data_IF_657722890304
#
_entry.id   IF_657722890304
#
_cell.length_a   1.000
_cell.length_b   1.000
_cell.length_c   1.000
_cell.angle_alpha   90.00
_cell.angle_beta   90.00
_cell.angle_gamma   90.00
#
_symmetry.space_group_name_H-M   'P 1'
#
loop_
_entity.id
_entity.type
_entity.pdbx_description
1 polymer ?
#
# COMPACT_ATOMS: atom_id res chain seq x y z
N UNK A 1 11.49 -33.54 -14.57
CA UNK A 1 9.86 -32.94 -14.26
C UNK A 1 10.17 -32.33 -12.65
N UNK A 2 10.97 -32.66 -11.64
CA UNK A 2 11.06 -32.33 -10.33
C UNK A 2 12.30 -30.50 -10.56
N UNK A 3 12.52 -31.14 -11.58
CA UNK A 3 13.78 -29.78 -11.46
C UNK A 3 13.00 -28.51 -12.14
N UNK A 4 12.20 -28.84 -13.16
CA UNK A 4 11.50 -27.50 -13.73
C UNK A 4 10.13 -27.19 -13.21
N UNK A 5 9.66 -27.75 -12.34
CA UNK A 5 8.74 -27.30 -11.34
C UNK A 5 9.26 -26.52 -10.24
N UNK A 6 10.52 -26.89 -10.03
CA UNK A 6 11.40 -26.35 -8.53
C UNK A 6 11.48 -24.69 -9.51
N UNK A 7 12.49 -24.75 -10.53
CA UNK A 7 12.78 -23.40 -11.25
C UNK A 7 11.56 -22.55 -11.50
N UNK A 8 10.44 -23.27 -11.73
CA UNK A 8 9.21 -22.16 -12.04
C UNK A 8 8.77 -21.56 -10.70
N UNK A 9 8.57 -22.16 -9.46
CA UNK A 9 8.38 -21.92 -7.75
C UNK A 9 9.74 -21.18 -7.92
N UNK A 10 10.93 -21.27 -7.76
CA UNK A 10 11.57 -19.99 -7.70
C UNK A 10 11.17 -18.97 -8.08
N UNK A 11 11.57 -18.72 -9.47
CA UNK A 11 10.78 -17.49 -10.04
C UNK A 11 9.87 -17.27 -9.83
N UNK A 12 8.25 -17.56 -9.42
CA UNK A 12 7.09 -17.24 -8.76
C UNK A 12 7.47 -16.69 -7.74
N UNK A 13 8.29 -16.89 -6.75
CA UNK A 13 8.72 -16.81 -5.45
C UNK A 13 9.39 -15.31 -5.71
N UNK A 14 10.44 -15.15 -6.56
CA UNK A 14 11.69 -13.77 -6.97
C UNK A 14 10.54 -12.65 -7.52
N UNK A 15 9.52 -12.99 -8.34
CA UNK A 15 8.41 -12.49 -8.97
C UNK A 15 7.54 -11.99 -7.71
N UNK A 16 7.21 -12.36 -6.36
CA UNK A 16 6.11 -12.31 -5.16
C UNK A 16 7.13 -11.34 -4.63
N UNK A 17 8.52 -11.65 -4.13
CA UNK A 17 9.80 -11.03 -3.01
C UNK A 17 10.20 -9.25 -3.75
N UNK A 18 9.43 -9.46 -5.16
CA UNK A 18 10.81 -8.00 -6.26
C UNK A 18 10.21 -7.25 -4.67
N UNK A 19 9.41 -6.57 -5.60
CA UNK A 19 8.33 -5.37 -4.79
C UNK A 19 9.15 -5.04 -3.12
N UNK A 20 9.70 -5.78 -2.65
CA UNK A 20 9.82 -5.57 -1.39
C UNK A 20 11.14 -5.82 -1.03
N UNK A 21 11.45 -6.58 -2.06
CA UNK A 21 13.20 -6.07 -1.84
C UNK A 21 13.60 -4.70 -2.68
N UNK A 22 12.82 -4.01 -3.05
CA UNK A 22 12.86 -3.01 -4.21
C UNK A 22 12.65 -1.86 -3.30
N UNK A 23 11.62 -1.95 -2.09
CA UNK A 23 11.26 -1.19 -0.84
C UNK A 23 12.81 -1.06 0.12
N UNK A 24 13.73 -2.06 0.05
CA UNK A 24 14.63 -2.01 1.32
C UNK A 24 15.13 -1.44 1.43
N UNK A 25 15.84 -0.51 0.28
CA UNK A 25 16.64 0.50 0.63
C UNK A 25 15.67 2.14 0.88
N UNK A 26 14.86 2.22 0.93
CA UNK A 26 13.41 2.85 1.23
C UNK A 26 13.40 2.81 2.79
N UNK A 27 12.89 1.89 2.88
CA UNK A 27 12.76 1.48 4.59
C UNK A 27 14.12 2.02 5.18
N UNK A 28 15.30 1.45 4.65
CA UNK A 28 16.66 1.32 5.46
C UNK A 28 17.00 3.18 5.59
N UNK A 29 16.72 4.08 4.51
CA UNK A 29 16.78 5.40 4.42
C UNK A 29 15.75 6.51 4.65
N UNK A 30 14.94 5.45 5.04
CA UNK A 30 13.62 6.11 5.74
C UNK A 30 12.85 7.02 4.36
N UNK A 31 12.87 6.66 3.14
CA UNK A 31 12.55 7.66 2.01
C UNK A 31 11.09 7.22 1.86
N UNK A 32 10.26 7.61 2.16
CA UNK A 32 8.79 7.52 1.92
C UNK A 32 7.97 8.36 0.49
N UNK A 33 7.03 7.66 -0.18
CA UNK A 33 6.38 8.73 -0.82
C UNK A 33 5.40 9.36 -0.20
N UNK A 34 4.85 10.08 -0.36
CA UNK A 34 3.41 11.34 0.27
C UNK A 34 2.61 10.77 -1.16
N UNK A 35 1.22 11.18 -0.48
CA UNK A 35 -0.16 11.34 -1.12
C UNK A 35 -1.32 11.73 -0.34
N UNK A 36 -1.73 12.87 -0.95
CA UNK A 36 -2.59 13.44 -0.03
C UNK A 36 -3.90 13.79 -1.09
N UNK A 37 -5.13 13.72 -0.22
CA UNK A 37 -6.52 13.94 -1.24
C UNK A 37 -7.32 13.27 -0.74
N UNK A 38 -8.48 13.35 -1.48
CA UNK A 38 -9.98 12.57 -0.66
C UNK A 38 -10.12 11.23 -0.84
N UNK A 39 -10.09 10.27 -0.24
CA UNK A 39 -10.60 8.90 -0.31
C UNK A 39 -12.08 8.59 -1.22
N UNK A 40 -11.44 8.14 -2.72
CA UNK A 40 -12.98 7.52 -3.59
C UNK A 40 -13.80 6.77 -3.03
N UNK A 41 -13.58 5.78 -2.22
CA UNK A 41 -14.33 4.56 -2.02
C UNK A 41 -14.22 4.37 -0.40
N UNK A 42 -15.44 3.78 0.22
CA UNK A 42 -15.11 3.44 1.69
C UNK A 42 -14.46 2.14 1.61
N UNK A 43 -13.42 2.05 2.86
CA UNK A 43 -12.96 0.72 3.42
C UNK A 43 -13.28 0.03 4.54
N UNK A 44 -14.53 -0.57 4.61
CA UNK A 44 -15.32 -1.27 6.03
C UNK A 44 -14.96 -2.68 5.86
N UNK A 45 -14.05 -3.51 5.34
CA UNK A 45 -14.42 -4.88 4.89
C UNK A 45 -13.42 -5.35 6.29
N UNK A 46 -14.04 -6.22 6.73
CA UNK A 46 -13.73 -7.49 8.23
C UNK A 46 -13.91 -6.49 9.32
N UNK A 47 -12.70 -6.13 10.57
CA UNK A 47 -13.34 -5.58 12.00
C UNK A 47 -13.50 -4.03 11.88
N UNK A 48 -13.80 -3.05 12.19
CA UNK A 48 -13.46 -1.48 12.71
C UNK A 48 -12.12 -1.69 14.27
N UNK A 49 -11.20 -2.29 13.38
CA UNK A 49 -9.98 -2.19 14.44
C UNK A 49 -8.52 -1.61 13.93
N UNK A 50 -8.01 -1.21 14.50
CA UNK A 50 -6.74 -0.36 13.98
C UNK A 50 -5.58 -1.24 13.14
N UNK A 51 -5.49 -2.38 13.49
CA UNK A 51 -4.96 -3.69 12.77
C UNK A 51 -5.58 -4.50 11.93
N UNK A 52 -6.35 -3.92 11.29
CA UNK A 52 -7.23 -4.65 10.26
C UNK A 52 -6.44 -3.97 8.94
N UNK A 53 -6.34 -5.14 7.92
CA UNK A 53 -5.54 -4.42 6.61
C UNK A 53 -6.58 -4.05 5.76
N UNK A 54 -6.42 -2.43 5.61
CA UNK A 54 -7.52 -1.77 4.22
C UNK A 54 -6.78 -1.64 3.14
N UNK A 55 -7.08 -1.88 2.14
CA UNK A 55 -6.97 -0.91 0.87
C UNK A 55 -8.19 0.50 0.66
N UNK A 56 -7.01 1.89 0.40
CA UNK A 56 -7.60 2.96 0.27
C UNK A 56 -7.11 3.34 -0.91
N UNK A 57 -8.32 4.27 -1.95
CA UNK A 57 -7.95 4.43 -2.86
C UNK A 57 -8.43 6.13 -2.65
N UNK A 58 -7.13 6.77 -2.88
CA UNK A 58 -6.84 8.20 -2.96
C UNK A 58 -6.49 8.72 -3.96
N UNK A 59 -7.41 10.33 -4.19
CA UNK A 59 -6.89 10.76 -5.83
C UNK A 59 -5.96 12.10 -5.51
N UNK A 60 -5.00 11.45 -6.01
CA UNK A 60 -3.61 12.28 -5.81
C UNK A 60 -3.78 13.62 -6.57
N UNK A 61 -4.16 15.03 -5.77
CA UNK A 61 -3.79 16.07 -6.41
C UNK A 61 -2.87 16.62 -7.25
N UNK A 62 -1.82 16.15 -6.83
CA UNK A 62 -0.35 16.53 -7.40
C UNK A 62 0.05 15.60 -8.87
N UNK A 63 -0.34 14.51 -8.81
CA UNK A 63 -0.42 13.71 -10.09
C UNK A 63 -1.65 13.46 -10.67
N UNK A 64 -2.91 14.11 -11.05
CA UNK A 64 -3.63 13.74 -11.61
C UNK A 64 -4.17 12.31 -11.75
N UNK A 65 -3.67 11.60 -10.45
CA UNK A 65 -3.95 10.30 -10.53
C UNK A 65 -4.82 9.19 -9.74
N UNK A 66 -5.45 8.33 -9.22
CA UNK A 66 -5.99 7.52 -8.14
C UNK A 66 -4.83 6.31 -8.20
N UNK A 67 -4.45 6.45 -6.61
CA UNK A 67 -3.73 5.92 -5.57
C UNK A 67 -4.06 4.73 -5.08
N UNK A 68 -4.03 3.76 -5.15
CA UNK A 68 -4.62 2.71 -3.57
C UNK A 68 -3.01 1.80 -3.18
N UNK A 69 -3.39 2.65 -1.71
CA UNK A 69 -2.43 2.21 -0.77
C UNK A 69 -3.09 1.33 0.25
N UNK A 70 -1.96 0.15 1.33
CA UNK A 70 -2.44 -0.85 1.26
C UNK A 70 -2.06 -0.08 3.08
N UNK A 71 -3.04 0.05 4.04
CA UNK A 71 -2.95 0.72 5.71
C UNK A 71 -3.76 -0.38 6.72
N UNK A 72 -3.08 -0.02 7.62
CA UNK A 72 -3.77 -0.57 8.63
C UNK A 72 -4.28 0.44 9.34
N UNK A 73 -5.62 0.02 9.51
CA UNK A 73 -6.55 1.23 10.08
C UNK A 73 -7.87 0.73 11.05
N UNK A 74 -8.37 1.49 11.31
CA UNK A 74 -9.93 1.22 11.23
C UNK A 74 -10.65 1.65 10.45
N UNK A 75 -11.97 1.94 10.06
CA UNK A 75 -12.64 2.18 8.84
C UNK A 75 -12.60 3.32 8.14
N UNK A 76 -12.10 3.44 7.15
CA UNK A 76 -12.33 4.54 6.03
C UNK A 76 -13.53 5.20 5.13
N UNK A 77 -13.82 6.00 5.66
CA UNK A 77 -15.40 6.82 4.97
C UNK A 77 -14.79 7.10 3.52
N UNK A 78 -15.54 7.18 2.20
CA UNK A 78 -15.44 7.78 1.08
C UNK A 78 -15.73 9.46 1.80
N UNK A 79 -15.07 9.92 0.50
CA UNK A 79 -14.66 11.77 1.17
C UNK A 79 -13.66 11.67 2.21
N UNK A 80 -13.33 11.14 3.00
CA UNK A 80 -12.55 11.58 4.00
C UNK A 80 -11.36 11.95 3.09
N UNK A 81 -10.63 13.12 3.99
CA UNK A 81 -9.33 13.76 3.47
C UNK A 81 -8.17 12.73 4.20
N UNK A 82 -7.51 12.20 3.84
CA UNK A 82 -6.35 11.58 4.35
C UNK A 82 -4.88 12.30 3.45
N UNK A 83 -3.88 12.59 4.58
CA UNK A 83 -2.15 12.41 3.95
C UNK A 83 -1.62 10.89 4.44
N UNK A 84 -1.08 10.58 3.73
CA UNK A 84 -0.31 9.10 3.42
C UNK A 84 0.82 8.55 3.17
N UNK A 85 1.71 8.15 4.05
CA UNK A 85 3.12 7.97 3.59
C UNK A 85 3.08 6.28 3.24
N UNK A 86 3.54 6.04 2.05
CA UNK A 86 4.04 4.95 1.55
C UNK A 86 5.45 4.79 0.71
N UNK A 87 5.68 3.10 0.98
CA UNK A 87 6.29 3.00 0.33
C UNK A 87 6.22 2.57 -1.19
N UNK A 88 7.47 3.06 -2.16
CA UNK A 88 6.96 3.20 -3.06
C UNK A 88 6.65 1.49 -4.61
N UNK A 89 7.06 0.44 -4.30
CA UNK A 89 7.02 -0.52 -5.11
C UNK A 89 5.71 -1.08 -4.35
N UNK A 90 5.53 -1.82 -2.79
CA UNK A 90 4.71 -2.58 -2.38
C UNK A 90 3.24 -1.54 -1.72
N UNK A 91 3.47 -0.59 -1.97
CA UNK A 91 2.33 0.60 -1.76
C UNK A 91 1.90 0.34 -0.13
N UNK A 92 2.37 -0.07 0.50
CA UNK A 92 2.07 -0.17 2.01
C UNK A 92 2.67 1.27 2.65
N UNK A 93 1.97 1.78 3.18
CA UNK A 93 1.98 3.01 3.79
C UNK A 93 0.87 3.10 5.52
N UNK A 94 1.12 4.55 5.76
CA UNK A 94 0.26 4.57 7.29
C UNK A 94 -0.16 6.24 6.87
N UNK A 95 -1.36 5.62 7.42
CA UNK A 95 -1.84 7.30 7.55
C UNK A 95 -1.19 8.60 8.63
N UNK A 96 -0.75 9.27 8.25
CA UNK A 96 -0.09 10.05 8.59
C UNK A 96 -0.79 11.61 9.41
N UNK A 97 -1.96 12.41 8.78
CA UNK A 97 -3.11 13.25 9.02
C UNK A 97 -4.10 12.61 8.81
N UNK A 98 -5.11 12.97 9.51
CA UNK A 98 -6.52 12.76 9.29
C UNK A 98 -6.88 14.16 10.08
N UNK A 99 -7.70 14.79 8.78
CA UNK A 99 -8.03 16.03 9.84
C UNK A 99 -9.69 16.18 9.95
#
# INVERSE_FOLDING_TARGET
>A
MANTVLVIVAILLILYLKDFVLDMPYIINKQYNYAEGYVTEQSHGGADISSERRSIFLYDKVKDDEIEITVFSRYVDKNTYLKVQYLPHTKYGAIVENK
#
